data_IF_607345774433
#
_entry.id   IF_607345774433
#
_cell.length_a   1.000
_cell.length_b   1.000
_cell.length_c   1.000
_cell.angle_alpha   90.00
_cell.angle_beta   90.00
_cell.angle_gamma   90.00
#
_symmetry.space_group_name_H-M   'P 1'
#
loop_
_entity.id
_entity.type
_entity.pdbx_description
1 polymer ?
#
# COMPACT_ATOMS: atom_id res chain seq x y z
N UNK A 1 86.73 61.65 -12.00
CA UNK A 1 85.55 61.96 -12.46
C UNK A 1 84.70 60.64 -11.89
N UNK A 2 84.32 60.76 -11.06
CA UNK A 2 83.28 59.61 -10.25
C UNK A 2 81.87 59.96 -10.29
N UNK A 3 81.27 59.44 -11.06
CA UNK A 3 79.75 59.85 -11.22
C UNK A 3 78.79 59.24 -9.65
N UNK A 4 78.04 60.16 -9.05
CA UNK A 4 77.35 59.49 -8.17
C UNK A 4 75.98 59.34 -8.72
N UNK A 5 75.63 58.15 -8.62
CA UNK A 5 74.10 57.45 -8.45
C UNK A 5 73.13 58.14 -7.87
N UNK A 6 72.31 59.59 -8.27
CA UNK A 6 71.52 59.68 -7.23
C UNK A 6 69.61 59.06 -7.08
N UNK A 7 69.70 57.92 -6.60
CA UNK A 7 68.47 56.94 -6.32
C UNK A 7 67.43 58.51 -6.16
N UNK A 8 66.35 58.20 -7.00
CA UNK A 8 65.09 58.65 -7.21
C UNK A 8 64.17 58.05 -6.32
N UNK A 9 64.04 58.26 -4.68
CA UNK A 9 63.18 57.63 -4.37
C UNK A 9 61.83 58.18 -3.65
N UNK A 10 62.20 59.49 -3.65
CA UNK A 10 61.37 59.97 -2.40
C UNK A 10 59.96 60.21 -2.78
N UNK A 11 59.60 60.72 -3.87
CA UNK A 11 57.89 60.86 -4.13
C UNK A 11 57.06 59.48 -4.26
N UNK A 12 57.74 58.45 -4.68
CA UNK A 12 56.48 57.42 -4.64
C UNK A 12 56.28 56.67 -3.32
N UNK A 13 57.05 56.80 -2.41
CA UNK A 13 57.38 56.13 -1.08
C UNK A 13 55.56 57.03 -0.43
N UNK A 14 55.98 58.49 -0.81
CA UNK A 14 54.93 59.32 -0.29
C UNK A 14 53.33 58.35 -0.46
N UNK A 15 52.70 58.68 -1.71
CA UNK A 15 51.62 57.65 -2.51
C UNK A 15 51.58 56.70 -2.25
N UNK A 16 52.60 55.59 -1.91
CA UNK A 16 52.34 54.13 -0.99
C UNK A 16 51.68 54.01 0.06
N UNK A 17 52.21 55.27 0.73
CA UNK A 17 52.14 55.67 2.22
C UNK A 17 50.76 55.89 2.50
N UNK A 18 50.60 57.06 1.53
CA UNK A 18 48.56 57.12 1.60
C UNK A 18 47.96 56.09 1.02
N UNK A 19 48.13 55.85 -0.04
CA UNK A 19 47.97 54.50 -0.22
C UNK A 19 47.44 53.56 0.76
N UNK A 20 48.24 52.77 1.52
CA UNK A 20 48.01 52.29 3.02
C UNK A 20 47.02 53.06 3.73
N UNK A 21 47.56 53.77 4.48
CA UNK A 21 46.94 54.70 5.17
C UNK A 21 45.27 54.99 4.70
N UNK A 22 45.09 55.01 3.06
CA UNK A 22 43.63 55.23 2.78
C UNK A 22 42.44 53.80 3.35
N UNK A 23 43.77 52.65 2.59
CA UNK A 23 43.00 51.21 2.73
C UNK A 23 43.09 50.82 3.93
N UNK A 24 43.43 51.19 5.05
CA UNK A 24 43.81 50.85 6.40
C UNK A 24 42.44 51.75 7.34
N UNK A 25 42.11 52.86 7.03
CA UNK A 25 41.26 53.88 7.21
C UNK A 25 39.62 53.20 6.70
N UNK A 26 40.22 52.42 5.14
CA UNK A 26 38.71 52.03 4.53
C UNK A 26 38.44 50.52 5.84
N UNK A 27 39.23 49.94 6.00
CA UNK A 27 39.38 48.47 6.57
C UNK A 27 38.73 48.74 8.01
N UNK A 28 39.28 49.75 7.96
CA UNK A 28 39.05 50.06 10.05
C UNK A 28 37.28 50.78 10.47
N UNK A 29 36.97 51.58 8.93
CA UNK A 29 35.03 51.80 8.91
C UNK A 29 34.52 50.74 8.51
N UNK A 30 34.86 49.85 7.91
CA UNK A 30 34.13 48.80 7.45
C UNK A 30 33.90 47.71 8.34
N UNK A 31 34.97 47.46 9.48
CA UNK A 31 35.15 46.48 10.60
C UNK A 31 33.99 47.23 11.79
N UNK A 32 34.09 48.34 11.74
CA UNK A 32 33.59 49.26 13.34
C UNK A 32 32.01 49.30 12.56
N UNK A 33 31.89 49.57 11.29
CA UNK A 33 30.32 49.54 10.88
C UNK A 33 29.69 48.08 10.63
N UNK A 34 30.75 46.92 10.59
CA UNK A 34 29.68 45.20 10.76
C UNK A 34 29.84 45.04 12.24
N UNK A 35 30.37 45.79 13.03
CA UNK A 35 30.54 45.38 14.19
C UNK A 35 29.55 46.08 15.15
N UNK A 36 29.29 47.35 15.02
CA UNK A 36 28.08 47.73 15.45
C UNK A 36 27.00 47.80 14.97
N UNK A 37 26.62 47.04 13.38
CA UNK A 37 25.29 46.17 12.96
C UNK A 37 24.99 44.93 13.79
N UNK A 38 26.10 44.50 14.20
CA UNK A 38 26.02 42.88 14.79
C UNK A 38 25.44 43.74 16.17
N UNK A 39 25.80 44.53 16.98
CA UNK A 39 25.14 44.69 18.04
C UNK A 39 24.22 45.35 18.37
N UNK A 40 23.70 46.05 17.17
CA UNK A 40 22.27 46.87 16.57
C UNK A 40 21.05 45.44 16.35
N UNK A 41 21.55 44.49 15.58
CA UNK A 41 20.83 43.37 15.53
C UNK A 41 20.60 42.31 16.42
N UNK A 42 21.36 42.67 17.91
CA UNK A 42 21.56 41.37 18.88
C UNK A 42 20.51 42.73 20.22
N UNK A 43 20.11 43.96 19.15
CA UNK A 43 19.03 44.13 20.70
C UNK A 43 17.98 44.47 19.76
N UNK A 44 17.83 44.38 18.67
CA UNK A 44 15.95 44.65 17.91
C UNK A 44 15.61 43.47 17.97
N UNK A 45 16.33 42.17 18.46
CA UNK A 45 15.65 41.02 18.70
C UNK A 45 15.47 40.70 19.95
N UNK A 46 14.51 41.74 20.37
CA UNK A 46 13.61 40.90 21.37
C UNK A 46 12.70 39.51 20.79
N UNK A 47 12.71 38.71 21.72
CA UNK A 47 12.19 38.12 21.65
C UNK A 47 10.67 37.97 21.73
N UNK A 48 9.77 38.00 20.69
CA UNK A 48 8.19 38.00 20.98
C UNK A 48 7.90 37.82 22.49
N UNK A 49 6.81 38.13 23.20
CA UNK A 49 6.85 38.10 24.29
C UNK A 49 6.18 37.17 24.31
N UNK A 50 6.68 35.91 25.55
CA UNK A 50 6.48 34.99 25.25
C UNK A 50 4.60 35.00 25.62
N UNK A 51 4.08 34.50 24.53
CA UNK A 51 2.51 34.61 24.14
C UNK A 51 2.06 34.18 25.20
N UNK A 52 1.64 34.71 26.70
CA UNK A 52 0.97 34.80 27.90
C UNK A 52 0.29 33.47 27.65
N UNK A 53 0.78 32.03 28.62
CA UNK A 53 0.33 30.53 28.20
C UNK A 53 -1.20 31.21 28.28
N UNK A 54 -1.98 31.22 27.20
CA UNK A 54 -3.32 31.63 27.30
C UNK A 54 -3.53 30.27 28.10
N UNK A 55 -3.55 30.92 29.86
CA UNK A 55 -4.55 29.94 30.31
C UNK A 55 -5.57 29.31 29.69
N UNK A 56 -5.49 28.21 29.33
CA UNK A 56 -6.55 26.97 28.58
C UNK A 56 -7.17 27.43 30.04
N UNK A 57 -7.93 27.74 29.66
CA UNK A 57 -9.45 27.97 30.48
C UNK A 57 -9.57 26.87 30.44
N UNK A 58 -9.73 26.07 31.22
CA UNK A 58 -9.92 24.58 31.38
C UNK A 58 -10.44 24.11 29.59
N UNK A 59 -10.21 24.10 29.06
CA UNK A 59 -10.38 23.36 27.32
C UNK A 59 -9.78 22.15 28.33
N UNK A 60 -10.99 21.51 29.00
CA UNK A 60 -12.19 20.21 29.59
C UNK A 60 -11.34 19.50 28.24
N UNK A 61 -10.45 18.91 27.89
CA UNK A 61 -9.76 17.31 27.17
C UNK A 61 -11.05 16.99 28.08
N UNK A 62 -12.15 16.74 27.44
CA UNK A 62 -12.98 15.28 27.62
C UNK A 62 -12.10 14.36 27.54
N UNK A 63 -10.97 14.25 28.16
CA UNK A 63 -10.56 12.84 27.77
C UNK A 63 -11.88 12.20 28.78
N UNK A 64 -12.61 11.77 27.62
CA UNK A 64 -13.38 10.67 27.50
C UNK A 64 -13.09 9.51 27.80
N UNK A 65 -12.51 9.09 29.12
CA UNK A 65 -12.24 8.09 29.57
C UNK A 65 -13.47 7.22 29.37
N UNK A 66 -13.67 6.90 28.48
CA UNK A 66 -14.81 5.52 28.09
C UNK A 66 -14.12 4.27 29.01
N UNK A 67 -14.63 3.42 29.80
CA UNK A 67 -14.06 2.71 30.61
C UNK A 67 -14.15 1.78 29.24
N UNK A 68 -13.41 0.45 29.85
CA UNK A 68 -13.02 -0.54 28.58
C UNK A 68 -14.35 -1.34 28.07
N UNK A 69 -14.89 -1.16 28.74
CA UNK A 69 -16.53 -1.98 28.52
C UNK A 69 -16.97 -1.14 27.16
N UNK A 70 -17.00 0.05 27.20
CA UNK A 70 -17.13 1.10 26.12
C UNK A 70 -16.37 1.21 25.32
N UNK A 71 -15.53 0.58 25.00
CA UNK A 71 -14.58 0.73 23.44
C UNK A 71 -15.57 -0.36 22.24
N UNK A 72 -16.42 0.64 21.45
CA UNK A 72 -17.10 0.13 20.62
C UNK A 72 -15.66 0.45 19.47
N UNK A 73 -15.49 -0.08 18.97
CA UNK A 73 -14.73 -0.29 17.83
C UNK A 73 -14.79 0.63 16.83
N UNK A 74 -14.08 1.51 16.34
CA UNK A 74 -14.21 2.76 15.20
C UNK A 74 -14.67 1.91 13.79
N UNK A 75 -14.34 0.62 14.05
CA UNK A 75 -14.76 -0.20 12.46
C UNK A 75 -16.06 -1.30 13.41
N UNK A 76 -16.74 -0.89 14.19
CA UNK A 76 -17.74 -1.92 14.25
C UNK A 76 -18.90 -1.35 14.70
N UNK A 77 -19.96 -1.21 13.45
CA UNK A 77 -21.75 -0.36 14.00
C UNK A 77 -22.00 -0.37 15.27
N UNK A 78 -22.62 0.19 15.55
CA UNK A 78 -23.15 0.26 16.76
C UNK A 78 -24.02 -0.99 17.05
N UNK A 79 -24.34 -1.63 16.15
CA UNK A 79 -25.79 -2.85 15.95
C UNK A 79 -24.50 -4.24 16.08
N UNK A 80 -22.84 -4.05 16.05
CA UNK A 80 -22.03 -5.70 15.89
C UNK A 80 -21.94 -5.87 14.90
N UNK A 81 -20.83 -6.74 14.75
CA UNK A 81 -20.38 -7.36 13.91
C UNK A 81 -21.55 -8.30 12.67
N UNK A 82 -22.67 -8.14 13.01
CA UNK A 82 -23.69 -8.17 12.41
C UNK A 82 -23.94 -7.35 10.88
N UNK A 83 -22.99 -7.57 10.69
CA UNK A 83 -23.57 -5.95 9.05
C UNK A 83 -23.67 -8.17 8.15
N UNK A 84 -24.51 -8.45 7.38
CA UNK A 84 -24.52 -9.66 6.21
C UNK A 84 -23.68 -8.58 5.95
N UNK A 85 -22.78 -9.83 4.98
CA UNK A 85 -21.36 -9.40 4.06
C UNK A 85 -22.26 -9.13 2.56
N UNK A 86 -23.74 -9.25 2.37
CA UNK A 86 -24.60 -9.13 1.25
C UNK A 86 -25.88 -7.95 2.00
N UNK A 87 -25.70 -6.68 2.07
CA UNK A 87 -26.64 -6.37 1.86
C UNK A 87 -28.03 -6.41 1.07
N UNK A 88 -28.87 -6.87 1.21
CA UNK A 88 -30.01 -7.08 -0.26
C UNK A 88 -30.34 -5.89 -0.61
N UNK A 89 -29.07 -5.32 -1.72
CA UNK A 89 -29.39 -4.15 -1.97
C UNK A 89 -30.86 -4.27 -3.29
N UNK A 90 -31.75 -3.50 -3.18
CA UNK A 90 -32.93 -3.20 -3.96
C UNK A 90 -32.69 -3.79 -5.14
N UNK A 91 -32.39 -4.31 -6.16
CA UNK A 91 -31.71 -4.85 -7.43
C UNK A 91 -32.88 -4.19 -8.26
N UNK A 92 -32.35 -2.75 -8.46
CA UNK A 92 -33.09 -2.36 -9.59
C UNK A 92 -32.41 -2.76 -11.03
N UNK A 93 -32.63 -2.95 -11.78
CA UNK A 93 -32.79 -3.96 -12.95
C UNK A 93 -31.72 -2.63 -13.79
N UNK A 94 -30.48 -2.83 -13.78
CA UNK A 94 -29.39 -1.96 -14.49
C UNK A 94 -28.74 -2.65 -15.73
N UNK A 95 -28.70 -2.47 -16.68
CA UNK A 95 -27.90 -2.73 -17.21
C UNK A 95 -26.21 -2.62 -17.25
N UNK A 96 -25.87 -3.27 -17.96
CA UNK A 96 -24.32 -3.40 -17.56
C UNK A 96 -23.70 -1.97 -17.81
N UNK A 97 -22.50 -1.61 -17.73
CA UNK A 97 -21.65 -0.13 -17.41
C UNK A 97 -21.53 -0.16 -19.36
N UNK A 98 -21.62 0.90 -19.90
CA UNK A 98 -21.29 0.85 -21.14
C UNK A 98 -20.04 2.07 -20.91
N UNK A 99 -20.28 2.81 -20.04
CA UNK A 99 -19.18 3.83 -19.76
C UNK A 99 -17.33 3.47 -19.30
N UNK A 100 -17.04 3.64 -20.13
CA UNK A 100 -15.36 3.83 -19.43
C UNK A 100 -14.85 4.06 -18.05
N UNK A 101 -15.64 4.38 -17.32
CA UNK A 101 -15.62 4.42 -15.67
C UNK A 101 -15.32 3.18 -15.09
N UNK A 102 -14.31 3.74 -14.26
CA UNK A 102 -13.76 2.28 -13.02
C UNK A 102 -14.08 2.79 -11.83
N UNK A 103 -14.97 2.45 -11.12
CA UNK A 103 -15.14 2.18 -9.77
C UNK A 103 -14.32 1.89 -8.78
N UNK A 104 -13.15 2.94 -8.62
CA UNK A 104 -12.48 2.28 -7.22
C UNK A 104 -12.85 2.53 -5.75
N UNK A 105 -13.64 3.29 -5.50
CA UNK A 105 -13.92 3.48 -4.00
C UNK A 105 -15.10 4.28 -4.18
N UNK A 106 -15.98 4.38 -2.78
CA UNK A 106 -16.99 5.34 -2.57
C UNK A 106 -17.08 5.60 -1.16
N UNK A 107 -17.20 7.16 -0.65
CA UNK A 107 -17.53 7.41 0.52
C UNK A 107 -18.89 7.39 1.03
N UNK A 108 -19.16 6.24 1.55
CA UNK A 108 -20.49 6.43 2.05
C UNK A 108 -20.83 7.30 3.64
N UNK A 109 -22.17 8.25 3.80
CA UNK A 109 -22.54 8.64 4.67
C UNK A 109 -23.80 8.74 4.47
N UNK A 110 -24.54 9.10 5.99
CA UNK A 110 -25.89 9.49 6.18
C UNK A 110 -26.39 10.60 5.54
N UNK A 111 -25.72 11.18 5.64
CA UNK A 111 -26.27 12.49 4.63
C UNK A 111 -25.71 12.11 3.37
N UNK A 112 -26.57 12.32 2.32
CA UNK A 112 -26.37 12.24 0.70
C UNK A 112 -25.58 13.51 0.24
N UNK A 113 -25.08 14.84 1.08
CA UNK A 113 -24.66 15.33 0.13
C UNK A 113 -22.85 15.30 0.75
N UNK A 114 -22.57 14.57 1.47
CA UNK A 114 -21.34 14.12 2.33
C UNK A 114 -20.61 12.47 1.42
N UNK A 115 -21.85 12.02 0.10
CA UNK A 115 -21.57 10.80 -0.32
C UNK A 115 -20.51 10.93 -1.65
N UNK A 116 -19.67 10.37 -1.72
CA UNK A 116 -18.71 10.47 -2.90
C UNK A 116 -18.50 9.08 -3.08
N UNK A 117 -17.80 9.55 -4.85
CA UNK A 117 -17.71 8.41 -5.99
C UNK A 117 -16.27 8.63 -5.96
N UNK A 118 -15.44 7.66 -6.22
CA UNK A 118 -14.21 7.97 -6.74
C UNK A 118 -14.18 7.25 -8.10
N UNK A 119 -13.64 7.86 -9.15
CA UNK A 119 -14.04 7.40 -10.38
C UNK A 119 -12.36 7.71 -11.35
N UNK A 120 -12.18 6.53 -12.05
CA UNK A 120 -11.24 6.58 -12.92
C UNK A 120 -11.43 6.12 -14.34
N UNK A 121 -10.90 6.59 -15.30
CA UNK A 121 -10.97 6.64 -16.61
C UNK A 121 -9.90 6.13 -17.21
N UNK A 122 -9.55 5.51 -18.44
CA UNK A 122 -8.67 5.48 -19.38
C UNK A 122 -8.29 7.10 -19.80
N UNK A 123 -6.93 7.22 -19.94
CA UNK A 123 -6.54 8.49 -20.17
C UNK A 123 -6.48 9.62 -18.96
N UNK A 124 -7.34 9.31 -18.04
CA UNK A 124 -7.15 10.37 -16.78
C UNK A 124 -5.68 10.14 -16.38
N UNK A 125 -5.27 10.92 -15.96
CA UNK A 125 -3.62 11.15 -15.19
C UNK A 125 -3.74 10.73 -13.38
N UNK A 126 -5.02 11.32 -13.04
CA UNK A 126 -5.56 10.85 -11.67
C UNK A 126 -7.10 10.70 -11.20
N UNK A 127 -7.63 10.19 -10.03
CA UNK A 127 -8.46 9.49 -10.11
C UNK A 127 -9.80 11.08 -9.71
N UNK A 128 -10.81 10.84 -10.36
CA UNK A 128 -11.65 12.14 -9.95
C UNK A 128 -12.61 11.70 -8.47
N UNK A 129 -13.34 12.43 -7.83
CA UNK A 129 -13.73 12.51 -6.68
C UNK A 129 -14.66 13.23 -7.11
N UNK A 130 -16.28 12.39 -7.27
CA UNK A 130 -17.46 13.36 -7.34
C UNK A 130 -18.19 13.19 -6.59
N UNK A 131 -19.55 13.99 -6.72
CA UNK A 131 -20.59 14.07 -5.66
C UNK A 131 -22.28 13.18 -5.96
N UNK A 132 -22.86 12.27 -4.97
CA UNK A 132 -23.83 12.22 -6.12
C UNK A 132 -24.52 13.71 -6.54
N UNK A 133 -25.05 13.23 -7.86
CA UNK A 133 -25.43 14.31 -8.66
C UNK A 133 -24.72 14.94 -9.38
N UNK A 134 -23.15 15.14 -9.55
CA UNK A 134 -22.61 15.55 -10.54
C UNK A 134 -22.82 14.79 -11.74
N UNK A 135 -22.26 15.55 -13.00
CA UNK A 135 -22.48 15.14 -14.09
C UNK A 135 -20.69 15.00 -14.36
N UNK A 136 -20.75 13.73 -15.09
CA UNK A 136 -19.16 12.65 -14.92
C UNK A 136 -18.87 13.39 -16.37
N UNK A 137 -19.96 12.91 -17.46
CA UNK A 137 -19.85 13.17 -18.71
C UNK A 137 -20.99 13.99 -19.67
N UNK A 138 -20.91 14.77 -20.89
CA UNK A 138 -22.23 15.62 -21.22
C UNK A 138 -23.05 14.31 -21.66
N UNK A 139 -24.46 14.35 -20.66
CA UNK A 139 -25.37 13.61 -20.58
C UNK A 139 -25.06 12.37 -19.66
N UNK A 140 -24.07 11.77 -18.86
CA UNK A 140 -24.09 10.86 -17.68
C UNK A 140 -23.93 11.81 -16.39
N UNK A 141 -25.20 11.33 -15.65
CA UNK A 141 -25.03 11.72 -14.35
C UNK A 141 -24.78 10.86 -13.39
N UNK A 142 -24.35 11.40 -12.08
CA UNK A 142 -24.02 10.68 -10.69
C UNK A 142 -25.32 10.22 -10.48
N UNK A 143 -25.96 9.12 -10.18
CA UNK A 143 -27.43 9.10 -9.64
C UNK A 143 -27.71 8.86 -8.01
N UNK A 144 -26.61 7.76 -7.63
CA UNK A 144 -26.62 7.33 -6.57
C UNK A 144 -25.15 6.38 -6.17
N UNK A 145 -24.65 6.87 -5.00
CA UNK A 145 -23.86 6.45 -4.30
C UNK A 145 -23.99 5.48 -3.48
N UNK A 146 -23.40 4.06 -3.05
CA UNK A 146 -23.73 2.87 -2.20
C UNK A 146 -22.54 2.30 -2.14
N UNK A 147 -22.42 1.66 -1.18
CA UNK A 147 -21.32 1.14 -0.18
C UNK A 147 -19.91 0.11 -1.38
N UNK A 148 -21.37 -0.60 -2.32
CA UNK A 148 -20.18 -1.45 -2.89
C UNK A 148 -20.42 -1.40 -4.75
N UNK A 149 -21.54 0.10 -4.77
CA UNK A 149 -21.57 0.06 -6.26
C UNK A 149 -22.15 1.83 -6.23
N UNK A 150 -22.44 1.88 -7.49
CA UNK A 150 -22.49 3.63 -7.76
C UNK A 150 -23.52 3.35 -9.15
N UNK A 151 -24.50 3.75 -9.05
CA UNK A 151 -25.40 4.27 -10.30
C UNK A 151 -25.02 5.31 -11.19
N UNK A 152 -25.20 5.27 -12.56
CA UNK A 152 -25.23 6.47 -13.26
C UNK A 152 -26.50 6.38 -14.27
N UNK A 153 -27.09 7.74 -14.62
CA UNK A 153 -27.63 7.66 -15.29
C UNK A 153 -27.17 8.54 -16.79
N UNK A 154 -27.73 7.93 -17.75
CA UNK A 154 -27.61 8.37 -19.25
C UNK A 154 -29.33 8.49 -19.76
N UNK A 155 -29.32 9.40 -19.91
CA UNK A 155 -30.93 9.93 -19.83
C UNK A 155 -31.90 8.95 -19.77
N UNK A 156 -32.54 7.89 -20.24
CA UNK A 156 -33.56 7.52 -19.52
C UNK A 156 -33.17 5.97 -19.10
N UNK A 157 -31.49 5.25 -19.11
CA UNK A 157 -30.54 4.18 -18.92
C UNK A 157 -30.27 4.49 -17.72
N UNK A 158 -30.40 3.51 -16.97
CA UNK A 158 -29.68 3.08 -15.40
C UNK A 158 -28.17 2.45 -15.73
N UNK A 159 -27.18 2.78 -15.84
CA UNK A 159 -25.47 1.90 -15.41
C UNK A 159 -25.54 1.96 -14.00
N UNK A 160 -25.43 0.74 -13.61
CA UNK A 160 -24.31 0.26 -12.12
C UNK A 160 -23.09 -0.29 -12.61
N UNK A 161 -22.10 0.93 -12.17
CA UNK A 161 -21.00 0.70 -11.66
C UNK A 161 -20.50 -0.11 -10.39
N UNK A 162 -19.96 -0.83 -10.54
CA UNK A 162 -19.95 -2.09 -9.27
C UNK A 162 -18.14 -1.59 -8.84
N UNK A 163 -17.88 -1.90 -7.24
CA UNK A 163 -16.47 -1.07 -7.04
C UNK A 163 -15.82 -2.74 -7.17
N UNK A 164 -14.46 -2.33 -7.77
CA UNK A 164 -13.41 -3.51 -8.03
C UNK A 164 -12.73 -4.05 -6.99
N UNK A 165 -12.95 -5.16 -6.94
CA UNK A 165 -11.93 -5.72 -6.00
C UNK A 165 -10.19 -4.84 -5.83
N UNK A 166 -9.55 -4.53 -4.53
CA UNK A 166 -8.69 -4.24 -4.84
C UNK A 166 -7.16 -5.18 -5.21
N UNK A 167 -6.97 -4.85 -5.88
CA UNK A 167 -6.38 -5.86 -6.85
C UNK A 167 -6.34 -6.60 -8.50
N UNK A 168 -7.65 -5.84 -8.43
CA UNK A 168 -7.98 -6.32 -9.67
C UNK A 168 -7.44 -5.36 -11.02
N UNK A 169 -7.01 -6.01 -12.27
CA UNK A 169 -6.55 -5.21 -13.18
C UNK A 169 -7.92 -4.69 -14.05
N UNK A 170 -7.45 -3.84 -14.49
CA UNK A 170 -8.74 -3.19 -15.50
C UNK A 170 -9.77 -4.42 -16.35
N UNK A 171 -10.76 -4.76 -16.38
CA UNK A 171 -11.65 -5.88 -17.33
C UNK A 171 -11.35 -5.55 -18.68
N UNK A 172 -10.83 -6.64 -19.59
CA UNK A 172 -10.73 -7.03 -20.71
C UNK A 172 -12.35 -6.96 -20.77
N UNK A 173 -12.52 -6.27 -22.07
CA UNK A 173 -13.91 -6.42 -22.60
C UNK A 173 -14.55 -8.19 -22.62
N UNK A 174 -15.47 -8.72 -22.51
CA UNK A 174 -15.87 -9.79 -22.38
C UNK A 174 -16.64 -9.84 -23.62
N UNK A 175 -16.40 -10.76 -24.90
CA UNK A 175 -17.21 -11.35 -25.89
C UNK A 175 -18.81 -11.88 -25.50
N UNK A 176 -19.42 -11.01 -26.21
CA UNK A 176 -21.10 -11.84 -25.83
C UNK A 176 -20.82 -13.34 -25.49
N UNK A 177 -21.63 -13.69 -24.19
CA UNK A 177 -21.71 -15.05 -24.05
C UNK A 177 -22.74 -15.54 -24.76
N UNK A 178 -22.60 -16.52 -25.52
CA UNK A 178 -23.93 -17.37 -26.08
C UNK A 178 -24.89 -18.40 -25.03
N UNK A 179 -26.00 -18.55 -25.27
CA UNK A 179 -26.73 -18.86 -24.29
C UNK A 179 -26.24 -20.72 -24.38
N UNK A 180 -26.48 -21.15 -22.99
CA UNK A 180 -26.20 -22.13 -22.36
C UNK A 180 -27.45 -23.21 -23.12
N UNK A 181 -27.70 -24.21 -23.56
CA UNK A 181 -28.57 -25.05 -23.70
C UNK A 181 -27.55 -26.84 -22.99
N UNK A 182 -28.54 -27.67 -21.94
CA UNK A 182 -27.96 -28.86 -22.05
C UNK A 182 -26.91 -30.15 -21.85
N UNK A 183 -26.84 -30.22 -20.36
CA UNK A 183 -26.73 -31.40 -19.79
C UNK A 183 -25.82 -32.21 -20.89
N UNK A 184 -24.17 -32.80 -20.71
CA UNK A 184 -23.64 -33.82 -21.51
C UNK A 184 -22.73 -34.17 -20.17
N UNK A 185 -22.42 -34.93 -19.34
CA UNK A 185 -21.57 -35.21 -18.73
C UNK A 185 -20.31 -35.71 -19.79
N UNK A 186 -19.17 -34.82 -19.42
CA UNK A 186 -18.05 -35.20 -19.95
C UNK A 186 -17.19 -34.79 -18.38
N UNK A 187 -15.74 -36.06 -18.79
CA UNK A 187 -14.63 -35.62 -17.79
C UNK A 187 -14.38 -34.21 -17.52
N UNK A 188 -13.90 -34.03 -15.76
CA UNK A 188 -13.08 -32.51 -16.17
C UNK A 188 -12.35 -32.92 -17.11
N UNK A 189 -12.49 -31.29 -18.13
CA UNK A 189 -11.50 -30.49 -18.70
C UNK A 189 -10.19 -30.38 -18.21
N UNK A 190 -8.92 -30.84 -18.19
CA UNK A 190 -7.74 -30.50 -17.44
C UNK A 190 -7.51 -28.90 -17.69
N UNK A 191 -7.71 -28.34 -16.58
CA UNK A 191 -7.29 -26.85 -15.87
C UNK A 191 -5.89 -26.88 -16.44
N UNK A 192 -5.59 -26.02 -17.69
CA UNK A 192 -3.69 -25.72 -18.30
C UNK A 192 -2.87 -25.32 -16.78
N UNK A 193 -2.43 -25.89 -15.89
CA UNK A 193 -1.29 -26.06 -15.44
C UNK A 193 -2.11 -26.95 -13.78
N UNK A 194 -2.39 -27.88 -14.00
CA UNK A 194 -2.70 -28.83 -13.11
C UNK A 194 -1.37 -29.03 -12.23
N UNK A 195 -1.46 -28.89 -10.84
CA UNK A 195 -0.19 -29.65 -9.95
C UNK A 195 -0.58 -30.75 -9.84
N UNK A 196 -0.04 -31.78 -10.36
CA UNK A 196 0.64 -33.30 -9.89
C UNK A 196 1.11 -33.51 -8.68
N UNK A 197 0.19 -33.57 -7.35
CA UNK A 197 0.53 -33.67 -6.25
C UNK A 197 -0.12 -35.26 -6.02
N UNK A 198 1.04 -35.99 -5.85
CA UNK A 198 0.55 -37.54 -5.22
C UNK A 198 1.00 -37.82 -3.56
N UNK A 199 -0.18 -37.63 -3.06
CA UNK A 199 -0.38 -38.00 -1.38
C UNK A 199 -0.13 -39.16 -1.01
N UNK A 200 1.11 -39.63 -0.15
CA UNK A 200 1.74 -40.66 0.12
C UNK A 200 1.33 -41.09 1.49
N UNK A 201 1.00 -40.14 1.93
CA UNK A 201 0.83 -40.30 3.62
C UNK A 201 0.13 -39.43 4.29
N UNK A 202 0.12 -39.44 5.86
CA UNK A 202 -0.57 -38.08 6.57
C UNK A 202 1.10 -37.25 6.35
N UNK A 203 0.32 -36.07 5.59
CA UNK A 203 1.56 -34.91 5.64
C UNK A 203 2.64 -35.39 4.76
N UNK A 204 2.73 -36.51 3.87
CA UNK A 204 3.77 -37.13 2.91
C UNK A 204 3.43 -36.64 1.40
N UNK A 205 3.99 -36.17 1.11
CA UNK A 205 3.62 -36.07 -0.64
C UNK A 205 4.79 -36.01 -1.54
N UNK A 206 4.06 -36.33 -2.92
CA UNK A 206 5.64 -36.69 -3.58
C UNK A 206 5.00 -35.54 -4.83
N UNK A 207 6.07 -35.15 -5.24
CA UNK A 207 5.91 -33.88 -6.75
C UNK A 207 6.87 -34.55 -7.99
N UNK A 208 6.25 -34.07 -8.76
CA UNK A 208 7.33 -34.16 -9.87
C UNK A 208 7.90 -33.00 -10.22
N UNK A 209 9.07 -33.35 -10.71
CA UNK A 209 10.24 -32.19 -10.95
C UNK A 209 9.54 -30.92 -12.11
N UNK A 210 8.69 -31.43 -12.96
CA UNK A 210 8.44 -30.85 -13.56
C UNK A 210 7.11 -29.28 -13.18
N UNK A 211 6.22 -30.46 -11.83
CA UNK A 211 5.74 -29.43 -10.73
C UNK A 211 6.44 -28.47 -10.56
N UNK A 212 7.49 -28.62 -9.61
CA UNK A 212 8.08 -27.87 -9.02
C UNK A 212 8.82 -27.00 -9.89
N UNK A 213 8.92 -27.52 -11.20
CA UNK A 213 9.40 -26.06 -12.23
C UNK A 213 8.49 -25.10 -12.67
N UNK A 214 7.35 -25.70 -12.76
CA UNK A 214 6.22 -24.86 -12.79
C UNK A 214 5.86 -23.31 -11.73
N UNK A 215 6.19 -24.18 -10.61
CA UNK A 215 5.82 -23.78 -9.27
C UNK A 215 6.47 -22.34 -9.01
N UNK A 216 8.18 -22.94 -9.49
CA UNK A 216 9.15 -21.73 -8.98
C UNK A 216 9.15 -21.06 -10.54
N UNK A 217 8.60 -21.26 -11.45
CA UNK A 217 8.68 -20.16 -12.75
C UNK A 217 7.76 -18.72 -12.71
N UNK A 218 6.42 -19.55 -11.83
CA UNK A 218 5.24 -18.42 -12.34
C UNK A 218 5.08 -17.98 -10.58
N UNK A 219 5.98 -18.25 -9.67
CA UNK A 219 5.46 -18.23 -8.43
C UNK A 219 4.21 -16.89 -8.08
N UNK A 220 4.30 -15.62 -8.86
CA UNK A 220 3.29 -14.70 -8.86
C UNK A 220 2.23 -14.86 -8.75
N UNK A 221 2.15 -16.11 -9.65
CA UNK A 221 1.06 -16.44 -10.03
C UNK A 221 0.30 -17.24 -8.61
N UNK A 222 0.38 -17.87 -8.04
CA UNK A 222 0.74 -19.08 -7.25
C UNK A 222 0.53 -18.28 -5.96
N UNK A 223 1.14 -17.16 -5.62
CA UNK A 223 0.96 -15.96 -4.35
C UNK A 223 -0.31 -15.52 -4.31
N UNK A 224 -1.33 -15.12 -5.36
CA UNK A 224 -1.98 -14.62 -5.53
C UNK A 224 -3.66 -15.74 -4.97
N UNK A 225 -3.00 -16.74 -4.88
CA UNK A 225 -4.02 -17.99 -4.56
C UNK A 225 -4.06 -18.15 -2.83
N UNK A 226 -3.07 -17.32 -2.35
CA UNK A 226 -2.97 -17.71 -1.11
C UNK A 226 -2.66 -16.20 -0.03
N UNK A 227 -3.38 -16.34 0.92
CA UNK A 227 -3.39 -14.74 2.08
C UNK A 227 -1.91 -14.98 3.33
N UNK A 228 -1.69 -14.53 3.24
CA UNK A 228 -0.14 -15.09 4.28
C UNK A 228 -0.78 -13.48 4.75
N UNK A 229 -0.33 -13.64 6.61
CA UNK A 229 0.04 -12.50 7.47
C UNK A 229 1.16 -13.00 8.58
N UNK A 230 2.17 -11.81 8.60
CA UNK A 230 2.88 -12.01 9.66
C UNK A 230 2.14 -12.88 11.17
N UNK A 231 2.73 -13.90 11.64
CA UNK A 231 2.61 -14.70 12.58
C UNK A 231 4.00 -14.07 13.83
N UNK A 232 3.53 -13.43 15.19
CA UNK A 232 4.56 -13.29 16.09
C UNK A 232 4.34 -14.01 17.28
N UNK A 233 5.60 -14.37 17.45
CA UNK A 233 5.40 -15.01 19.17
C UNK A 233 6.12 -13.72 19.86
N UNK A 234 5.05 -13.65 21.31
CA UNK A 234 5.84 -12.26 21.67
C UNK A 234 5.98 -11.16 21.09
N UNK A 235 7.21 -11.03 20.78
CA UNK A 235 7.41 -9.43 20.26
C UNK A 235 8.49 -9.63 18.52
N UNK A 236 8.77 -11.10 18.52
CA UNK A 236 9.40 -11.55 17.05
C UNK A 236 8.32 -12.34 16.31
N UNK A 237 8.72 -11.79 15.39
CA UNK A 237 8.41 -12.79 13.97
C UNK A 237 8.37 -14.13 13.87
N UNK A 238 7.38 -15.05 14.09
CA UNK A 238 7.67 -16.28 14.67
C UNK A 238 7.28 -17.43 13.27
N UNK A 239 6.72 -16.86 11.86
CA UNK A 239 6.62 -17.22 10.59
C UNK A 239 5.29 -16.48 10.11
N UNK A 240 4.45 -17.31 9.06
CA UNK A 240 3.94 -16.83 8.36
C UNK A 240 2.00 -17.57 8.95
N UNK A 241 1.34 -16.93 9.01
CA UNK A 241 -0.06 -17.45 8.92
C UNK A 241 -0.85 -17.34 7.53
N UNK A 242 -1.52 -18.53 7.33
CA UNK A 242 -2.13 -18.92 5.93
C UNK A 242 -3.73 -18.44 6.42
N UNK A 243 -4.15 -17.26 6.65
CA UNK A 243 -5.23 -16.54 6.55
C UNK A 243 -6.13 -16.83 5.29
N UNK A 244 -6.46 -17.51 4.33
CA UNK A 244 -7.02 -17.90 3.46
C UNK A 244 -6.40 -18.84 2.05
N UNK A 245 -7.16 -19.84 1.81
CA UNK A 245 -6.43 -20.47 0.58
C UNK A 245 -7.52 -20.56 -0.42
N UNK A 246 -7.43 -20.18 -1.78
CA UNK A 246 -8.60 -20.69 -2.95
C UNK A 246 -8.61 -22.01 -2.41
N UNK A 247 -9.81 -22.48 -3.07
CA UNK A 247 -10.33 -23.80 -2.88
C UNK A 247 -9.48 -24.56 -4.52
N UNK A 248 -9.45 -25.56 -5.03
CA UNK A 248 -8.38 -26.14 -5.81
C UNK A 248 -7.18 -25.65 -6.19
N UNK A 249 -6.60 -24.56 -5.81
CA UNK A 249 -5.04 -23.98 -5.40
C UNK A 249 -4.12 -25.01 -5.39
N UNK A 250 -3.04 -24.75 -5.74
CA UNK A 250 -1.54 -25.20 -5.34
C UNK A 250 -1.73 -25.92 -4.02
N UNK A 251 -1.44 -24.79 -3.32
CA UNK A 251 -1.28 -25.04 -1.79
C UNK A 251 -2.63 -25.84 -1.04
N UNK A 252 -3.70 -25.63 -1.35
CA UNK A 252 -4.39 -26.57 -0.97
C UNK A 252 -3.84 -27.86 -1.46
N UNK A 253 -3.48 -28.33 -2.78
CA UNK A 253 -2.86 -29.53 -3.05
C UNK A 253 -1.76 -30.00 -2.21
N UNK A 254 -1.00 -29.23 -2.45
CA UNK A 254 0.08 -29.71 -1.24
C UNK A 254 0.09 -29.83 0.05
N UNK A 255 -1.48 -29.59 0.71
CA UNK A 255 -2.12 -29.95 1.97
C UNK A 255 -1.95 -29.07 3.11
N UNK A 256 -1.70 -27.36 2.36
CA UNK A 256 -2.22 -26.66 3.41
C UNK A 256 -3.28 -26.12 3.98
N UNK A 257 -3.90 -25.71 5.20
CA UNK A 257 -4.99 -25.36 5.45
C UNK A 257 -5.08 -23.83 5.74
N UNK A 258 -6.39 -23.17 6.14
CA UNK A 258 -6.38 -21.83 6.49
C UNK A 258 -6.17 -22.28 7.82
N UNK A 259 -5.17 -21.33 8.24
CA UNK A 259 -5.26 -21.43 9.82
C UNK A 259 -3.01 -21.62 10.16
N UNK A 260 -3.11 -22.70 9.30
CA UNK A 260 -1.86 -23.12 9.57
C UNK A 260 -1.01 -21.62 9.99
N UNK A 261 0.01 -22.17 10.72
CA UNK A 261 1.44 -21.14 10.82
C UNK A 261 2.04 -21.57 9.97
N UNK A 262 3.39 -21.50 8.94
CA UNK A 262 4.49 -21.79 8.37
C UNK A 262 5.76 -20.88 9.75
N UNK A 263 6.74 -21.91 10.06
CA UNK A 263 7.74 -21.30 10.47
C UNK A 263 8.61 -21.39 9.45
N UNK A 264 9.18 -22.42 9.51
CA UNK A 264 10.62 -23.08 8.41
C UNK A 264 10.19 -24.08 7.34
N UNK A 265 10.96 -23.59 6.83
CA UNK A 265 10.84 -24.63 5.31
C UNK A 265 12.71 -24.98 5.24
N UNK A 266 13.05 -26.23 5.21
CA UNK A 266 14.26 -26.96 5.09
C UNK A 266 15.83 -26.15 5.67
N UNK A 267 14.91 -25.72 6.92
CA UNK A 267 16.01 -25.23 8.04
C UNK A 267 16.21 -23.47 7.28
N UNK A 268 14.93 -22.86 6.49
CA UNK A 268 15.05 -21.37 6.29
C UNK A 268 14.06 -20.98 7.93
N UNK A 269 14.28 -20.26 8.40
CA UNK A 269 13.32 -19.78 8.95
C UNK A 269 12.69 -18.54 8.52
N UNK A 270 10.92 -18.45 8.43
CA UNK A 270 10.44 -17.49 7.96
C UNK A 270 9.69 -16.67 8.47
N UNK A 271 10.65 -15.53 8.54
CA UNK A 271 10.61 -14.05 9.60
C UNK A 271 10.20 -13.25 8.55
N UNK A 272 10.68 -13.29 7.77
CA UNK A 272 10.54 -12.43 6.72
C UNK A 272 10.23 -12.37 5.40
N UNK A 273 9.29 -11.48 4.28
CA UNK A 273 8.73 -11.89 2.88
C UNK A 273 9.78 -12.10 2.44
N UNK A 274 11.21 -11.84 2.33
CA UNK A 274 12.25 -11.69 0.83
C UNK A 274 12.57 -13.45 1.40
N UNK A 275 12.07 -14.02 2.32
CA UNK A 275 12.46 -15.46 2.75
C UNK A 275 12.12 -15.78 1.91
N UNK A 276 10.72 -16.01 1.81
CA UNK A 276 9.82 -16.62 0.69
C UNK A 276 10.32 -17.23 -0.44
N UNK A 277 10.87 -16.32 -1.38
CA UNK A 277 11.30 -16.11 -2.66
C UNK A 277 12.82 -16.91 -2.41
N UNK A 278 12.96 -16.88 -1.43
CA UNK A 278 15.01 -17.52 -1.36
C UNK A 278 14.47 -18.86 -1.44
N UNK A 279 13.34 -19.29 -0.36
CA UNK A 279 12.87 -20.58 -0.51
C UNK A 279 12.78 -21.28 -1.40
N UNK A 280 11.52 -20.83 -2.29
CA UNK A 280 11.00 -20.70 -4.05
C UNK A 280 12.11 -21.17 -4.87
N UNK A 281 13.35 -20.31 -4.39
CA UNK A 281 14.55 -20.14 -5.55
C UNK A 281 15.45 -21.71 -5.62
N UNK A 282 15.54 -21.83 -4.14
CA UNK A 282 16.04 -22.98 -3.53
C UNK A 282 15.34 -24.53 -4.32
N UNK A 283 14.06 -24.45 -3.93
CA UNK A 283 13.23 -25.63 -4.26
C UNK A 283 13.62 -26.34 -5.66
N UNK A 284 14.32 -26.13 -6.84
CA UNK A 284 14.95 -26.56 -7.72
C UNK A 284 15.80 -27.34 -7.81
N UNK A 285 16.56 -27.28 -7.28
CA UNK A 285 17.68 -27.74 -6.28
C UNK A 285 17.56 -28.99 -5.65
N UNK A 286 16.65 -28.95 -4.79
CA UNK A 286 15.92 -29.99 -3.70
C UNK A 286 14.86 -30.86 -4.01
N UNK A 287 15.73 -32.35 -3.69
CA UNK A 287 15.35 -33.77 -3.48
C UNK A 287 13.86 -33.56 -2.62
N UNK A 288 14.17 -33.17 -1.54
CA UNK A 288 13.34 -33.42 -0.28
C UNK A 288 12.69 -31.91 0.72
N UNK A 289 11.73 -32.12 0.17
CA UNK A 289 11.31 -30.14 1.44
C UNK A 289 10.50 -30.66 2.20
N UNK A 290 10.83 -30.50 3.26
CA UNK A 290 10.07 -30.46 4.95
C UNK A 290 9.68 -28.64 4.92
N UNK A 291 8.43 -28.85 5.80
CA UNK A 291 8.20 -27.48 6.02
C UNK A 291 6.99 -27.83 7.54
N UNK A 292 7.83 -26.84 8.36
CA UNK A 292 7.66 -27.07 9.89
C UNK A 292 6.15 -26.14 10.26
N UNK A 293 4.75 -26.47 10.39
CA UNK A 293 3.76 -25.64 10.27
C UNK A 293 3.15 -25.84 12.03
N UNK A 294 2.86 -25.22 12.37
CA UNK A 294 1.77 -24.90 13.62
C UNK A 294 0.66 -25.01 12.95
N UNK A 295 -0.32 -26.17 13.34
CA UNK A 295 -1.49 -26.59 12.56
C UNK A 295 -2.42 -26.60 14.03
N UNK A 296 -3.23 -26.15 14.31
CA UNK A 296 -4.42 -25.61 15.30
C UNK A 296 -3.70 -25.69 17.02
N UNK A 297 -2.38 -24.72 16.78
CA UNK A 297 -1.54 -24.72 18.05
C UNK A 297 -0.45 -26.23 17.97
N UNK A 298 -0.59 -27.18 17.45
CA UNK A 298 0.50 -27.93 17.61
C UNK A 298 1.55 -28.23 16.22
N UNK A 299 2.90 -28.82 16.60
CA UNK A 299 3.71 -28.51 16.06
C UNK A 299 3.46 -29.83 14.47
N UNK A 300 3.49 -29.39 13.40
CA UNK A 300 3.44 -30.34 12.56
C UNK A 300 4.60 -30.62 11.14
N UNK A 301 4.93 -31.34 10.80
CA UNK A 301 6.05 -30.98 9.82
C UNK A 301 5.16 -31.63 7.95
N UNK A 302 5.34 -31.47 7.48
CA UNK A 302 4.98 -31.23 6.05
C UNK A 302 6.17 -32.01 5.39
N UNK A 303 5.95 -33.23 4.67
CA UNK A 303 7.23 -33.43 3.89
C UNK A 303 6.66 -33.69 2.20
N UNK A 304 7.83 -33.27 1.42
CA UNK A 304 7.71 -33.59 0.19
C UNK A 304 8.72 -34.17 -0.84
N UNK A 305 8.70 -34.85 -1.42
CA UNK A 305 9.61 -35.74 -2.17
C UNK A 305 9.24 -35.41 -3.82
N UNK A 306 10.67 -35.04 -4.51
CA UNK A 306 10.47 -34.37 -5.75
C UNK A 306 11.03 -35.81 -6.75
N UNK A 307 10.34 -35.94 -7.34
CA UNK A 307 10.83 -36.98 -8.46
C UNK A 307 11.12 -36.95 -10.19
#
# INVERSE_FOLDING_TARGET
>A
MICYYRFPGERMQKSVFYAIAGISIAVTAASLGFSASRLLTARSFAPPPAVAARSTAADTARTVSLPPERWTNLFAPDKGMEIPSKVAGSGGKAAAPKTNFVLLGTVTSDSRQARRAILWAEGMKEPRLEREGAELEPGVRLSLVERDFVFLDRGKEREKLELLPVGSKTRAVAPPAAPVTGAGASAPAAVPGEIRVTRLGDNLFSLDEATVSQLTGNINQYMTNVRLIPYFEGNKSAGYRIAAIRPGSAFEQLGFRGGDVIQQVNSVELSTPDKIFTIFQNLKDEKRVTVDILRQGQKNSINYEIR
#
